data_IF_122755375685
#
_entry.id   IF_122755375685
#
_cell.length_a   1.000
_cell.length_b   1.000
_cell.length_c   1.000
_cell.angle_alpha   90.00
_cell.angle_beta   90.00
_cell.angle_gamma   90.00
#
_symmetry.space_group_name_H-M   'P 1'
#
loop_
_entity.id
_entity.type
_entity.pdbx_description
1 polymer ?
#
# COMPACT_ATOMS: atom_id res chain seq x y z
N UNK A 1 57.20 9.25 -75.08
CA UNK A 1 56.43 8.53 -74.54
C UNK A 1 55.81 8.70 -72.90
N UNK A 2 54.42 8.45 -73.23
CA UNK A 2 53.50 7.86 -71.95
C UNK A 2 52.96 8.84 -70.91
N UNK A 3 51.60 9.17 -70.96
CA UNK A 3 50.86 9.85 -69.52
C UNK A 3 51.01 8.45 -68.56
N UNK A 4 50.53 9.17 -67.54
CA UNK A 4 49.51 8.50 -67.00
C UNK A 4 48.42 9.38 -65.99
N UNK A 5 47.46 8.67 -66.03
CA UNK A 5 46.06 9.32 -65.20
C UNK A 5 46.21 9.06 -63.82
N UNK A 6 46.09 9.48 -62.52
CA UNK A 6 44.54 9.17 -61.98
C UNK A 6 44.41 10.19 -60.68
N UNK A 7 43.24 10.41 -60.40
CA UNK A 7 42.40 11.06 -59.49
C UNK A 7 42.73 11.18 -57.81
N UNK A 8 42.68 12.01 -57.12
CA UNK A 8 42.03 12.13 -55.83
C UNK A 8 41.94 14.12 -55.41
N UNK A 9 40.46 13.71 -55.08
CA UNK A 9 40.17 14.00 -54.10
C UNK A 9 40.23 15.00 -52.92
N UNK A 10 39.80 15.99 -52.37
CA UNK A 10 38.51 16.14 -51.67
C UNK A 10 39.46 17.27 -50.48
N UNK A 11 38.78 18.33 -50.23
CA UNK A 11 38.46 19.03 -48.46
C UNK A 11 39.69 20.47 -48.21
N UNK A 12 39.08 21.16 -48.05
CA UNK A 12 39.69 22.56 -47.86
C UNK A 12 38.37 23.20 -46.76
N UNK A 13 38.71 23.04 -45.32
CA UNK A 13 38.00 23.45 -44.42
C UNK A 13 37.96 24.81 -44.52
N UNK A 14 36.92 25.50 -44.27
CA UNK A 14 37.10 27.02 -43.71
C UNK A 14 36.22 27.18 -42.45
N UNK A 15 36.97 27.48 -41.53
CA UNK A 15 36.29 27.69 -39.91
C UNK A 15 35.85 28.91 -39.73
N UNK A 16 35.49 29.59 -39.06
CA UNK A 16 34.95 30.68 -38.49
C UNK A 16 34.21 32.10 -39.03
N UNK A 17 32.73 32.55 -38.11
CA UNK A 17 32.69 33.53 -37.54
C UNK A 17 32.03 33.30 -36.41
N UNK A 18 32.33 33.74 -35.72
CA UNK A 18 32.02 33.75 -34.51
C UNK A 18 31.28 35.30 -34.45
N UNK A 19 29.64 34.93 -33.92
CA UNK A 19 28.84 36.69 -33.90
C UNK A 19 27.54 35.88 -32.86
N UNK A 20 28.18 36.55 -31.87
CA UNK A 20 27.23 37.26 -30.46
C UNK A 20 26.04 38.15 -31.38
N UNK A 21 24.94 37.41 -30.63
CA UNK A 21 23.65 38.54 -31.02
C UNK A 21 22.55 38.05 -30.37
N UNK A 22 22.56 39.01 -29.18
CA UNK A 22 20.85 38.67 -28.36
C UNK A 22 19.79 38.87 -29.11
N UNK A 23 19.09 38.17 -28.61
CA UNK A 23 17.36 38.42 -28.39
C UNK A 23 16.96 37.76 -27.55
N UNK A 24 16.32 38.35 -26.43
CA UNK A 24 15.42 37.97 -25.09
C UNK A 24 14.27 37.14 -25.91
N UNK A 25 14.18 36.26 -25.22
CA UNK A 25 12.94 35.44 -25.68
C UNK A 25 12.60 34.58 -24.18
N UNK A 26 11.99 34.92 -23.67
CA UNK A 26 11.64 34.23 -22.29
C UNK A 26 11.70 32.54 -22.61
N UNK A 27 12.76 31.66 -21.84
CA UNK A 27 12.80 30.10 -22.87
C UNK A 27 11.84 29.70 -21.74
N UNK A 28 10.65 29.67 -23.01
CA UNK A 28 9.84 28.11 -23.10
C UNK A 28 10.30 26.97 -23.46
N UNK A 29 10.82 26.79 -21.90
CA UNK A 29 10.89 25.32 -22.20
C UNK A 29 10.12 24.85 -22.84
N UNK A 30 10.22 23.92 -23.65
CA UNK A 30 9.00 23.02 -23.65
C UNK A 30 8.25 22.24 -22.51
N UNK A 31 6.60 22.35 -22.83
CA UNK A 31 5.87 22.34 -21.55
C UNK A 31 6.29 21.17 -21.56
N UNK A 32 7.05 20.42 -20.04
CA UNK A 32 6.89 19.57 -19.55
C UNK A 32 6.01 18.08 -19.72
N UNK A 33 6.77 16.92 -20.24
CA UNK A 33 5.45 15.89 -21.22
C UNK A 33 4.56 15.85 -19.72
N UNK A 34 3.49 15.30 -20.11
CA UNK A 34 2.04 14.86 -18.68
C UNK A 34 2.93 13.84 -18.63
N UNK A 35 3.03 13.76 -17.23
CA UNK A 35 3.44 12.56 -16.15
C UNK A 35 2.87 11.31 -16.80
N UNK A 36 3.83 10.02 -16.87
CA UNK A 36 3.36 8.98 -17.24
C UNK A 36 1.98 8.84 -16.77
N UNK A 37 0.68 8.88 -17.43
CA UNK A 37 -0.43 7.97 -17.00
C UNK A 37 -0.25 6.01 -16.05
N UNK A 38 -0.05 6.32 -14.62
CA UNK A 38 0.03 4.96 -14.03
C UNK A 38 -1.37 4.00 -14.33
N UNK A 39 -0.90 2.69 -14.36
CA UNK A 39 -1.87 1.88 -14.19
C UNK A 39 -3.33 1.89 -13.32
N UNK A 40 -4.32 1.86 -13.38
CA UNK A 40 -5.40 2.34 -12.71
C UNK A 40 -5.53 1.19 -12.11
N UNK A 41 -5.73 1.55 -10.62
CA UNK A 41 -6.17 0.53 -9.24
C UNK A 41 -7.61 0.58 -8.66
N UNK A 42 -8.27 -0.31 -8.93
CA UNK A 42 -9.67 0.06 -8.41
C UNK A 42 -9.54 0.43 -6.77
N UNK A 43 -10.52 0.88 -5.89
CA UNK A 43 -10.74 1.16 -4.75
C UNK A 43 -11.02 0.21 -3.74
N UNK A 44 -12.51 -0.99 -5.10
CA UNK A 44 -12.93 -1.85 -4.48
C UNK A 44 -13.80 -1.72 -3.49
N UNK A 45 -14.15 -2.53 -2.01
CA UNK A 45 -14.53 -1.78 -0.96
C UNK A 45 -14.45 -1.32 -0.05
N UNK A 46 -13.33 -0.19 -0.63
CA UNK A 46 -12.24 0.71 0.28
C UNK A 46 -12.78 1.90 -0.28
N UNK A 47 -12.67 2.77 1.05
CA UNK A 47 -12.45 4.47 0.37
C UNK A 47 -10.87 4.60 0.39
N UNK A 48 -10.57 5.35 -0.41
CA UNK A 48 -8.75 5.97 -0.61
C UNK A 48 -9.17 7.86 -0.83
N UNK A 49 -7.99 7.96 -0.40
CA UNK A 49 -8.09 9.77 -0.57
C UNK A 49 -6.72 9.70 0.46
N UNK A 50 -5.42 11.33 0.05
CA UNK A 50 -5.05 11.82 0.35
C UNK A 50 -5.31 12.63 1.43
N UNK A 51 -5.11 12.32 3.12
CA UNK A 51 -5.68 13.02 3.98
C UNK A 51 -4.70 14.61 4.17
N UNK A 52 -5.50 15.26 4.05
CA UNK A 52 -5.38 17.01 4.60
C UNK A 52 -4.07 17.57 5.38
N UNK A 53 -4.18 16.77 5.97
CA UNK A 53 -3.09 17.49 7.20
C UNK A 53 -1.68 17.03 7.38
N UNK A 54 -1.66 15.37 6.57
CA UNK A 54 -0.13 15.17 6.18
C UNK A 54 -0.16 14.07 5.29
N UNK A 55 -0.55 14.64 4.26
CA UNK A 55 -0.46 13.98 2.81
C UNK A 55 -0.31 12.83 2.93
N UNK A 56 -1.22 11.98 3.82
CA UNK A 56 -0.62 10.65 3.52
C UNK A 56 -1.80 9.81 2.74
N UNK A 57 -1.31 8.76 2.21
CA UNK A 57 -2.64 7.89 1.21
C UNK A 57 -3.38 7.48 1.72
N UNK A 58 -4.10 7.14 2.13
CA UNK A 58 -5.58 6.47 2.83
C UNK A 58 -6.02 5.55 2.50
N UNK A 59 -6.04 3.81 3.09
CA UNK A 59 -7.13 3.25 2.70
C UNK A 59 -8.07 2.76 4.08
N UNK A 60 -9.44 3.58 3.52
CA UNK A 60 -10.33 3.01 5.07
C UNK A 60 -11.57 2.03 4.28
N UNK A 61 -11.83 0.89 5.16
CA UNK A 61 -12.95 0.31 5.76
C UNK A 61 -13.90 0.92 6.67
N UNK A 62 -15.05 1.08 6.61
CA UNK A 62 -15.99 1.68 7.55
C UNK A 62 -16.74 0.13 7.23
N UNK A 63 -17.15 -0.26 8.83
CA UNK A 63 -18.24 -1.32 8.84
C UNK A 63 -19.36 -0.64 9.73
N UNK A 64 -19.31 0.70 10.33
CA UNK A 64 -20.85 0.97 11.04
C UNK A 64 -21.99 0.68 10.16
N UNK A 65 -23.03 0.19 11.18
CA UNK A 65 -24.06 -0.31 10.62
C UNK A 65 -25.08 0.57 11.08
N UNK A 66 -24.79 1.79 11.61
CA UNK A 66 -26.06 2.89 11.42
C UNK A 66 -25.71 4.20 12.43
N UNK A 67 -26.52 4.89 12.53
CA UNK A 67 -26.33 6.73 13.13
C UNK A 67 -25.03 6.74 14.15
N UNK A 68 -25.75 5.55 15.32
CA UNK A 68 -24.75 5.49 16.61
C UNK A 68 -23.58 5.19 16.23
N UNK A 69 -23.30 4.55 15.42
CA UNK A 69 -21.71 4.18 14.69
C UNK A 69 -21.31 5.16 14.40
N UNK A 70 -21.31 5.61 13.16
CA UNK A 70 -21.29 7.05 12.71
C UNK A 70 -20.67 8.54 13.45
N UNK A 71 -21.87 8.20 14.72
CA UNK A 71 -21.30 9.19 15.65
C UNK A 71 -20.35 9.15 16.17
N UNK A 72 -20.01 7.74 17.19
CA UNK A 72 -18.91 7.37 17.84
C UNK A 72 -17.66 7.39 16.61
N UNK A 73 -17.39 7.01 15.55
CA UNK A 73 -16.53 7.38 14.68
C UNK A 73 -16.29 8.94 14.07
N UNK A 74 -17.21 9.43 14.56
CA UNK A 74 -16.93 11.11 14.03
C UNK A 74 -16.13 11.55 15.36
N UNK A 75 -16.88 11.25 16.49
CA UNK A 75 -16.04 11.81 17.34
C UNK A 75 -14.32 11.33 17.60
N UNK A 76 -13.56 10.24 17.03
CA UNK A 76 -12.38 10.09 16.38
C UNK A 76 -12.02 10.70 15.41
N UNK A 77 -12.60 11.45 14.40
CA UNK A 77 -12.27 12.08 13.20
C UNK A 77 -11.96 13.44 14.07
N UNK A 78 -12.88 13.95 15.37
CA UNK A 78 -12.87 15.70 15.67
C UNK A 78 -10.89 15.85 16.51
N UNK A 79 -10.92 16.46 16.21
CA UNK A 79 -9.41 16.87 16.73
C UNK A 79 -9.21 17.05 18.19
N UNK A 80 -10.17 16.55 19.23
CA UNK A 80 -10.02 16.72 20.58
C UNK A 80 -9.68 14.88 21.06
N UNK A 81 -8.77 14.69 21.71
CA UNK A 81 -7.79 13.51 21.71
C UNK A 81 -8.48 13.10 23.33
N UNK A 82 -9.26 13.65 24.58
CA UNK A 82 -9.91 13.44 25.31
C UNK A 82 -10.77 12.35 25.19
N UNK A 83 -11.50 12.05 23.55
CA UNK A 83 -12.72 11.43 23.15
C UNK A 83 -12.64 10.44 22.62
N UNK A 84 -13.12 9.35 22.45
CA UNK A 84 -13.84 8.79 23.51
C UNK A 84 -12.99 7.70 24.64
N UNK A 85 -13.20 7.29 25.53
CA UNK A 85 -11.96 6.77 26.65
C UNK A 85 -12.32 5.63 26.61
N UNK A 86 -12.95 4.68 25.59
CA UNK A 86 -13.72 3.08 25.51
C UNK A 86 -12.36 2.17 24.45
N UNK A 87 -12.09 2.61 23.44
CA UNK A 87 -11.01 3.05 22.54
C UNK A 87 -9.88 2.74 21.96
N UNK A 88 -8.91 3.17 23.10
CA UNK A 88 -7.81 3.53 22.68
C UNK A 88 -6.32 2.35 23.19
N UNK A 89 -6.77 1.13 22.56
CA UNK A 89 -5.61 0.06 22.76
C UNK A 89 -4.89 -0.50 21.67
N UNK A 90 -5.25 0.31 20.48
CA UNK A 90 -4.96 -0.32 19.17
C UNK A 90 -3.88 0.86 18.02
N UNK A 91 -3.57 2.15 18.36
CA UNK A 91 -3.12 3.24 18.38
C UNK A 91 -1.99 2.58 18.82
N UNK A 92 -1.64 3.18 20.10
CA UNK A 92 -0.12 2.80 20.76
C UNK A 92 0.69 1.91 19.73
N UNK A 93 0.61 0.90 19.63
CA UNK A 93 1.55 -0.12 18.84
C UNK A 93 1.57 0.07 17.49
N UNK A 94 1.33 0.68 16.62
CA UNK A 94 1.60 1.24 15.49
C UNK A 94 2.63 2.04 15.35
N UNK A 95 2.98 3.41 16.22
CA UNK A 95 3.46 4.49 16.87
C UNK A 95 5.13 4.01 17.21
N UNK A 96 5.19 3.10 17.90
CA UNK A 96 6.33 2.64 18.00
C UNK A 96 7.80 2.12 17.32
N UNK A 97 7.48 1.87 16.48
CA UNK A 97 8.33 1.44 15.68
C UNK A 97 8.47 2.37 14.01
N UNK A 98 7.94 2.83 13.48
CA UNK A 98 7.52 3.43 12.08
C UNK A 98 6.80 4.58 12.29
N UNK A 99 7.11 5.51 13.16
CA UNK A 99 6.57 6.75 13.10
C UNK A 99 6.68 7.45 12.58
N UNK A 100 5.61 8.71 11.18
CA UNK A 100 5.58 8.98 10.22
C UNK A 100 6.08 8.74 9.22
N UNK A 101 5.78 7.54 8.98
CA UNK A 101 6.00 6.27 7.99
C UNK A 101 4.31 6.03 7.29
N UNK A 102 4.08 5.26 8.27
CA UNK A 102 2.69 4.54 8.18
C UNK A 102 1.90 4.74 9.42
N UNK A 103 0.67 4.80 9.33
CA UNK A 103 -0.44 3.88 10.49
C UNK A 103 -1.29 3.00 10.33
N UNK A 104 -1.35 1.87 11.05
CA UNK A 104 -2.96 1.29 10.66
C UNK A 104 -3.61 1.47 12.20
N UNK A 105 -4.40 1.70 12.27
CA UNK A 105 -5.82 2.45 13.07
C UNK A 105 -7.35 1.15 12.93
N UNK A 106 -7.12 0.55 14.14
CA UNK A 106 -8.38 0.05 14.12
C UNK A 106 -9.40 0.22 15.38
N UNK A 107 -10.64 0.40 15.00
CA UNK A 107 -11.67 0.77 15.73
C UNK A 107 -12.66 -0.08 15.85
N UNK A 108 -12.60 -0.88 16.91
CA UNK A 108 -13.70 -2.02 17.49
C UNK A 108 -14.41 -1.27 18.50
N UNK A 109 -15.61 -2.02 19.01
CA UNK A 109 -16.45 -2.17 19.80
C UNK A 109 -15.80 -3.55 20.80
N UNK A 110 -15.71 -2.89 22.10
CA UNK A 110 -15.17 -3.91 23.02
C UNK A 110 -15.81 -4.69 24.35
N UNK A 111 -16.06 -5.34 24.61
CA UNK A 111 -16.66 -5.83 25.84
C UNK A 111 -15.91 -5.30 27.09
N UNK A 112 -16.40 -5.00 28.12
CA UNK A 112 -16.13 -4.19 29.32
C UNK A 112 -16.04 -5.11 30.31
N UNK A 113 -16.93 -6.06 30.21
CA UNK A 113 -16.96 -7.00 31.13
C UNK A 113 -15.75 -8.34 31.30
N UNK A 114 -14.94 -8.76 29.87
CA UNK A 114 -14.26 -9.87 29.63
C UNK A 114 -12.80 -8.92 29.29
N UNK A 115 -12.28 -8.35 29.29
CA UNK A 115 -10.70 -7.85 29.29
C UNK A 115 -10.75 -6.71 28.43
N UNK A 116 -11.58 -6.21 27.80
CA UNK A 116 -11.83 -5.47 26.98
C UNK A 116 -11.20 -6.01 25.31
N UNK A 117 -11.85 -7.17 25.06
CA UNK A 117 -11.65 -8.10 24.28
C UNK A 117 -12.63 -7.13 22.84
N UNK A 118 -12.15 -7.47 21.46
CA UNK A 118 -13.10 -6.64 20.75
C UNK A 118 -14.46 -7.80 20.26
N UNK A 119 -15.39 -7.15 20.38
CA UNK A 119 -16.56 -7.95 19.80
C UNK A 119 -16.87 -7.79 18.33
N UNK A 120 -16.62 -6.38 17.60
CA UNK A 120 -17.39 -5.87 16.69
C UNK A 120 -16.28 -5.37 16.38
N UNK A 121 -15.88 -4.72 14.73
CA UNK A 121 -15.08 -3.70 13.93
C UNK A 121 -16.02 -2.64 13.44
N UNK A 122 -15.72 -1.46 14.04
CA UNK A 122 -16.32 -0.40 13.20
C UNK A 122 -15.12 0.35 11.96
N UNK A 123 -13.98 0.59 12.14
CA UNK A 123 -13.23 0.56 11.36
C UNK A 123 -11.67 0.41 11.28
N UNK A 124 -11.06 0.16 9.84
CA UNK A 124 -10.06 -0.29 9.50
C UNK A 124 -9.38 1.02 8.70
N UNK A 125 -8.19 1.51 8.76
CA UNK A 125 -7.70 2.45 8.50
C UNK A 125 -6.10 2.14 8.20
N UNK A 126 -5.42 2.10 6.98
CA UNK A 126 -4.37 2.18 6.85
C UNK A 126 -3.66 3.44 5.90
N UNK A 127 -3.34 3.79 6.56
CA UNK A 127 -2.39 5.52 5.93
C UNK A 127 -0.76 4.72 5.90
N UNK A 128 -0.57 5.73 4.28
CA UNK A 128 0.66 5.31 3.88
C UNK A 128 1.66 6.95 3.61
N UNK A 129 2.81 7.13 4.12
CA UNK A 129 3.37 8.72 3.59
C UNK A 129 3.46 8.68 1.80
N UNK A 130 3.49 10.13 1.53
CA UNK A 130 4.13 9.96 0.12
C UNK A 130 4.81 8.91 -0.55
N UNK A 131 4.39 8.71 -1.75
CA UNK A 131 5.13 8.26 -2.85
C UNK A 131 5.74 8.95 -3.34
N UNK A 132 6.97 8.50 -3.59
CA UNK A 132 8.17 9.95 -4.60
C UNK A 132 8.75 9.40 -5.68
N UNK A 133 8.12 8.83 -6.73
CA UNK A 133 8.42 8.47 -7.86
C UNK A 133 8.74 9.00 -8.99
N UNK A 134 8.05 10.68 -8.88
CA UNK A 134 7.75 11.34 -9.69
C UNK A 134 8.56 12.70 -9.40
N UNK A 135 9.50 13.02 -10.42
CA UNK A 135 10.75 14.10 -10.16
C UNK A 135 10.49 14.73 -11.50
N UNK A 136 10.08 16.04 -11.21
CA UNK A 136 10.10 17.03 -12.68
C UNK A 136 8.88 16.22 -13.65
N UNK A 137 7.95 15.79 -13.25
CA UNK A 137 6.96 15.64 -14.46
C UNK A 137 7.44 13.96 -14.90
N UNK A 138 8.76 13.73 -14.92
CA UNK A 138 9.90 12.16 -14.83
C UNK A 138 9.01 11.01 -14.33
N UNK A 139 9.35 9.79 -13.85
CA UNK A 139 9.35 8.82 -13.21
C UNK A 139 11.07 8.71 -12.55
N UNK A 140 11.14 8.48 -11.34
CA UNK A 140 12.46 8.45 -11.06
C UNK A 140 12.87 7.07 -11.27
N UNK A 141 12.42 6.03 -10.98
CA UNK A 141 12.39 4.77 -11.21
C UNK A 141 11.19 3.92 -12.62
N UNK A 142 11.55 3.55 -13.58
CA UNK A 142 10.98 2.81 -14.27
C UNK A 142 11.07 1.37 -14.28
N UNK A 143 11.58 0.62 -13.58
CA UNK A 143 11.97 -0.76 -13.77
C UNK A 143 12.24 -1.39 -12.60
N UNK A 144 12.31 -2.53 -12.37
CA UNK A 144 13.01 -2.91 -11.02
C UNK A 144 11.75 -3.55 -10.49
N UNK A 145 12.19 -4.53 -9.18
CA UNK A 145 11.58 -5.72 -8.59
C UNK A 145 12.07 -5.40 -6.89
N UNK A 146 10.90 -5.20 -5.97
CA UNK A 146 11.06 -4.54 -4.66
C UNK A 146 10.10 -5.15 -3.93
N UNK A 147 10.65 -5.52 -2.40
CA UNK A 147 10.42 -6.98 -1.84
C UNK A 147 9.70 -6.38 -0.76
N UNK A 148 8.49 -6.38 -0.08
CA UNK A 148 8.00 -6.26 1.36
C UNK A 148 7.91 -7.13 1.82
N UNK A 149 8.32 -6.97 3.62
CA UNK A 149 8.12 -7.69 4.67
C UNK A 149 7.56 -6.94 5.75
N UNK A 150 6.99 -7.44 6.36
CA UNK A 150 6.24 -6.95 7.51
C UNK A 150 5.15 -7.97 8.29
N UNK A 151 4.00 -7.04 8.85
CA UNK A 151 3.20 -7.31 10.10
C UNK A 151 1.98 -7.96 9.63
N UNK A 152 1.12 -8.56 9.94
CA UNK A 152 -0.32 -8.76 9.03
C UNK A 152 -1.31 -8.53 10.66
N UNK A 153 -2.44 -8.63 10.46
CA UNK A 153 -3.49 -8.78 11.45
C UNK A 153 -4.83 -8.95 10.71
N UNK A 154 -6.02 -9.63 11.53
CA UNK A 154 -6.92 -10.26 10.81
C UNK A 154 -8.17 -10.28 11.71
N UNK A 155 -9.59 -10.15 11.60
CA UNK A 155 -10.35 -10.24 12.56
C UNK A 155 -11.50 -10.67 11.59
N UNK A 156 -11.83 -12.29 11.80
CA UNK A 156 -12.94 -12.94 11.44
C UNK A 156 -14.06 -13.17 11.92
N UNK A 157 -15.33 -13.40 11.73
CA UNK A 157 -16.40 -14.00 11.95
C UNK A 157 -16.94 -15.18 11.05
N UNK A 158 -17.09 -16.15 11.89
CA UNK A 158 -18.16 -17.40 11.31
C UNK A 158 -19.59 -17.33 12.04
N UNK A 159 -20.54 -17.79 11.44
CA UNK A 159 -21.79 -17.55 11.17
C UNK A 159 -22.05 -16.51 12.20
N UNK A 160 -21.76 -15.55 11.98
CA UNK A 160 -22.31 -14.34 13.61
C UNK A 160 -21.67 -14.89 14.82
N UNK A 161 -20.57 -15.77 14.58
CA UNK A 161 -19.95 -15.73 15.90
C UNK A 161 -19.38 -15.26 16.24
N UNK A 162 -18.71 -15.19 17.60
CA UNK A 162 -17.56 -14.32 18.19
C UNK A 162 -16.46 -13.90 16.97
N UNK A 163 -15.63 -12.40 17.26
CA UNK A 163 -14.64 -12.00 17.04
C UNK A 163 -13.65 -12.60 17.17
N UNK A 164 -13.23 -13.17 16.38
CA UNK A 164 -11.59 -14.02 16.26
C UNK A 164 -10.40 -13.09 15.24
N UNK A 165 -9.07 -12.89 16.69
CA UNK A 165 -8.59 -12.01 15.80
C UNK A 165 -7.37 -12.82 15.59
N UNK A 166 -6.06 -12.23 14.72
CA UNK A 166 -5.28 -12.96 13.83
C UNK A 166 -4.40 -12.27 13.78
N UNK A 167 -2.93 -12.48 14.08
CA UNK A 167 -1.91 -11.57 13.69
C UNK A 167 -0.65 -12.70 13.59
N UNK A 168 0.32 -11.66 13.09
CA UNK A 168 1.52 -12.21 12.53
C UNK A 168 2.52 -11.19 12.40
N UNK A 169 3.91 -10.95 13.17
CA UNK A 169 4.91 -10.49 13.23
C UNK A 169 5.70 -10.35 11.76
N UNK A 170 5.93 -11.25 11.36
CA UNK A 170 6.62 -11.24 9.90
C UNK A 170 5.22 -12.14 8.81
N UNK A 171 3.93 -11.31 9.30
CA UNK A 171 2.81 -11.86 8.16
C UNK A 171 2.68 -11.60 7.01
N UNK A 172 3.40 -10.59 6.69
CA UNK A 172 3.21 -10.19 5.29
C UNK A 172 4.42 -10.60 4.77
N UNK A 173 4.56 -11.68 4.29
CA UNK A 173 5.41 -12.62 3.69
C UNK A 173 6.33 -12.59 2.31
N UNK A 174 5.67 -11.95 1.69
CA UNK A 174 6.08 -11.13 0.79
C UNK A 174 5.47 -10.64 -0.19
N UNK A 175 5.62 -9.47 0.25
CA UNK A 175 5.10 -8.11 -1.43
C UNK A 175 5.55 -8.09 -2.34
N UNK A 176 5.73 -8.37 -3.91
CA UNK A 176 6.26 -8.04 -4.48
C UNK A 176 6.05 -7.00 -5.50
N UNK A 177 6.60 -6.02 -6.00
CA UNK A 177 6.39 -4.79 -6.70
C UNK A 177 7.54 -5.28 -8.14
N UNK A 178 6.25 -4.97 -8.88
CA UNK A 178 7.13 -5.35 -10.38
C UNK A 178 7.02 -3.95 -11.34
N UNK A 179 7.97 -2.94 -11.19
CA UNK A 179 8.01 -1.77 -11.93
C UNK A 179 8.00 -1.97 -13.14
N UNK A 180 8.22 -2.51 -14.06
CA UNK A 180 8.74 -3.30 -15.45
C UNK A 180 7.03 -3.56 -15.92
N UNK A 181 6.27 -4.33 -14.97
CA UNK A 181 4.97 -4.56 -15.39
C UNK A 181 3.92 -3.78 -14.81
N UNK A 182 4.19 -2.93 -14.07
CA UNK A 182 2.89 -2.59 -13.21
C UNK A 182 2.40 -3.65 -12.23
N UNK A 183 2.93 -4.24 -11.54
CA UNK A 183 2.38 -5.61 -10.95
C UNK A 183 2.68 -5.67 -9.42
N UNK A 184 1.42 -6.32 -8.69
CA UNK A 184 2.24 -6.48 -7.32
C UNK A 184 1.74 -8.05 -7.03
N UNK A 185 2.76 -8.86 -6.25
CA UNK A 185 2.22 -9.79 -6.01
C UNK A 185 2.17 -9.90 -3.96
N UNK A 186 1.64 -10.29 -3.39
CA UNK A 186 0.99 -10.25 -2.27
C UNK A 186 0.76 -11.56 -2.13
N UNK A 187 1.28 -11.74 -0.47
CA UNK A 187 1.74 -13.42 0.15
C UNK A 187 1.41 -13.03 1.87
N UNK A 188 0.30 -13.07 2.35
CA UNK A 188 -0.03 -12.59 3.74
C UNK A 188 -0.57 -13.81 4.58
N UNK A 189 -0.16 -13.76 5.83
CA UNK A 189 -0.31 -14.72 6.80
C UNK A 189 -0.69 -14.85 8.31
N UNK A 190 -1.70 -15.01 8.53
CA UNK A 190 -1.43 -14.97 10.33
C UNK A 190 -1.06 -16.08 10.98
N UNK A 191 -0.53 -16.14 12.48
CA UNK A 191 -0.26 -17.67 12.69
C UNK A 191 -1.56 -18.03 13.79
N UNK A 192 -1.55 -19.35 14.48
CA UNK A 192 -1.85 -20.00 15.61
C UNK A 192 -1.12 -19.69 16.75
N UNK A 193 -1.60 -18.81 17.63
CA UNK A 193 -0.74 -18.68 18.87
C UNK A 193 -1.29 -18.20 20.21
N UNK A 194 -0.91 -17.72 21.34
CA UNK A 194 -1.31 -17.40 22.34
C UNK A 194 -2.18 -16.39 22.07
N UNK A 195 -1.68 -15.45 21.15
CA UNK A 195 -2.00 -13.96 20.77
C UNK A 195 -3.01 -13.79 19.39
N UNK A 196 -2.97 -15.09 18.53
CA UNK A 196 -3.64 -14.88 17.60
C UNK A 196 -4.48 -16.24 17.62
N UNK A 197 -6.24 -16.20 17.40
CA UNK A 197 -6.77 -17.11 17.57
C UNK A 197 -7.30 -17.92 16.42
N UNK A 198 -7.06 -17.31 14.79
CA UNK A 198 -7.17 -17.55 13.63
C UNK A 198 -6.24 -17.71 12.17
N UNK A 199 -5.76 -18.36 12.10
CA UNK A 199 -4.96 -18.80 10.84
C UNK A 199 -5.59 -18.43 9.47
N UNK A 200 -4.95 -17.41 8.82
CA UNK A 200 -5.25 -16.56 7.55
C UNK A 200 -4.13 -17.19 6.85
N UNK A 201 -4.57 -17.46 5.05
CA UNK A 201 -3.90 -17.30 3.83
C UNK A 201 -4.24 -16.37 2.84
N UNK A 202 -3.89 -15.60 2.87
CA UNK A 202 -4.26 -14.62 1.47
C UNK A 202 -2.62 -14.59 0.54
N UNK A 203 -3.26 -14.87 -0.98
CA UNK A 203 -2.80 -15.05 -1.59
C UNK A 203 -3.25 -14.35 -3.08
N UNK A 204 -2.40 -13.35 -3.83
CA UNK A 204 -2.79 -12.66 -4.82
C UNK A 204 -1.62 -11.90 -5.68
N UNK A 205 -1.77 -12.70 -6.64
CA UNK A 205 -1.09 -12.51 -8.11
C UNK A 205 -1.49 -11.65 -9.15
N UNK A 206 -0.43 -10.98 -9.51
CA UNK A 206 -0.38 -9.86 -10.61
C UNK A 206 -1.62 -8.60 -10.69
N UNK A 207 -1.36 -8.53 -9.43
CA UNK A 207 -2.72 -7.23 -8.95
C UNK A 207 -2.11 -5.99 -9.81
N UNK A 208 -3.19 -5.24 -10.76
CA UNK A 208 -2.46 -4.35 -10.47
C UNK A 208 -1.84 -2.84 -9.65
N UNK A 209 -0.24 -2.72 -10.33
CA UNK A 209 0.11 -1.51 -9.50
C UNK A 209 0.31 -0.15 -10.38
N UNK A 210 0.06 0.71 -9.76
CA UNK A 210 0.00 1.81 -10.36
C UNK A 210 1.99 2.94 -9.67
N UNK A 211 2.93 2.47 -10.48
CA UNK A 211 4.21 3.13 -10.56
C UNK A 211 3.64 4.59 -10.35
N UNK A 212 3.42 5.22 -10.64
CA UNK A 212 3.37 6.74 -10.25
C UNK A 212 2.56 7.23 -8.75
N UNK A 213 1.78 6.64 -8.26
CA UNK A 213 0.73 7.00 -7.28
C UNK A 213 1.16 6.04 -5.64
N UNK A 214 1.92 4.33 -6.32
CA UNK A 214 2.26 3.34 -5.24
C UNK A 214 0.87 2.88 -4.95
N UNK A 215 -0.44 2.86 -5.32
CA UNK A 215 -1.30 2.51 -5.60
C UNK A 215 -1.14 0.82 -6.24
N UNK A 216 -1.57 -0.53 -5.12
CA UNK A 216 -1.72 -1.72 -5.77
C UNK A 216 -3.45 -2.16 -4.65
N UNK A 217 -3.92 -3.18 -5.92
CA UNK A 217 -4.83 -3.56 -5.32
C UNK A 217 -5.66 -4.14 -6.06
N UNK A 218 -6.58 -5.17 -6.14
CA UNK A 218 -7.38 -6.18 -6.45
C UNK A 218 -7.80 -7.44 -5.95
N UNK A 219 -8.49 -8.60 -6.44
CA UNK A 219 -9.38 -9.68 -6.18
C UNK A 219 -8.08 -10.33 -5.37
N UNK A 220 -8.34 -11.03 -3.89
CA UNK A 220 -7.34 -12.11 -4.00
C UNK A 220 -8.70 -13.31 -3.27
N UNK A 221 -7.81 -14.40 -3.38
CA UNK A 221 -8.47 -15.46 -2.23
C UNK A 221 -7.64 -15.25 -0.65
N UNK A 222 -8.82 -15.61 0.02
CA UNK A 222 -9.01 -15.88 1.15
C UNK A 222 -9.18 -16.84 2.38
N UNK A 223 -8.06 -18.17 2.45
CA UNK A 223 -8.16 -19.17 3.47
C UNK A 223 -8.24 -18.74 4.90
N UNK A 224 -9.36 -19.17 5.43
CA UNK A 224 -9.52 -18.93 7.51
C UNK A 224 -9.34 -20.21 8.06
N UNK A 225 -8.95 -20.72 8.37
CA UNK A 225 -8.27 -21.99 9.96
C UNK A 225 -8.53 -21.17 11.27
N UNK A 226 -9.56 -21.84 11.51
CA UNK A 226 -9.58 -21.85 13.27
C UNK A 226 -9.05 -23.20 13.77
N UNK A 227 -8.54 -22.65 14.67
CA UNK A 227 -7.42 -24.19 15.02
C UNK A 227 -8.28 -24.85 15.72
N UNK A 228 -9.19 -24.38 16.61
CA UNK A 228 -10.54 -25.25 17.17
C UNK A 228 -11.38 -25.85 16.76
N UNK A 229 -11.40 -25.77 15.27
CA UNK A 229 -12.31 -26.97 14.28
C UNK A 229 -11.07 -27.27 12.94
N UNK A 230 -11.22 -28.55 12.31
CA UNK A 230 -11.03 -29.21 11.68
C UNK A 230 -10.80 -27.91 10.27
N UNK A 231 -11.70 -27.67 10.04
CA UNK A 231 -12.48 -27.08 9.11
C UNK A 231 -11.40 -25.62 8.27
N UNK A 232 -11.31 -25.62 7.24
CA UNK A 232 -10.47 -24.35 6.90
C UNK A 232 -11.43 -23.78 6.00
N UNK A 233 -11.75 -22.40 5.46
CA UNK A 233 -12.75 -22.03 4.49
C UNK A 233 -11.97 -21.12 3.45
N UNK A 234 -12.42 -20.98 2.29
CA UNK A 234 -11.72 -20.51 1.34
C UNK A 234 -13.00 -19.58 0.73
N UNK A 235 -12.17 -18.13 0.74
CA UNK A 235 -13.93 -16.95 -0.07
C UNK A 235 -12.84 -16.18 -0.77
N UNK A 236 -13.33 -15.62 -1.43
CA UNK A 236 -12.77 -14.37 -2.29
C UNK A 236 -13.35 -13.05 -1.17
N UNK A 237 -12.18 -11.78 -1.59
CA UNK A 237 -11.80 -11.07 -1.54
C UNK A 237 -10.90 -9.82 -1.82
N UNK A 238 -10.88 -8.96 -1.63
CA UNK A 238 -10.58 -7.99 -2.52
C UNK A 238 -9.22 -7.43 -1.26
N UNK A 239 -8.19 -6.42 -1.55
CA UNK A 239 -7.02 -5.83 -0.94
C UNK A 239 -6.95 -4.71 -1.51
N UNK A 240 -6.31 -3.22 -1.02
CA UNK A 240 -5.99 -2.75 -1.65
C UNK A 240 -4.59 -1.96 -0.48
N UNK A 241 -3.76 -1.56 -0.96
CA UNK A 241 -2.78 -1.19 -0.20
C UNK A 241 -1.92 -0.11 -0.93
N UNK A 242 -0.72 0.80 -0.61
CA UNK A 242 0.09 1.86 -1.02
C UNK A 242 1.28 1.39 -0.74
N UNK A 243 1.82 1.80 -1.40
CA UNK A 243 3.14 2.05 -0.88
C UNK A 243 4.07 3.78 -0.97
N UNK A 244 5.23 4.04 0.12
CA UNK A 244 5.32 5.22 0.57
C UNK A 244 6.67 5.43 0.12
N UNK A 245 7.51 6.26 0.21
CA UNK A 245 8.59 6.70 0.02
C UNK A 245 9.31 7.08 -1.21
N UNK A 246 10.29 6.75 -1.33
CA UNK A 246 10.88 6.55 -2.83
C UNK A 246 11.83 5.21 -3.03
N UNK A 247 11.74 5.26 -4.03
CA UNK A 247 12.13 3.98 -4.88
C UNK A 247 14.02 4.10 -5.11
N UNK A 248 14.18 5.30 -5.21
CA UNK A 248 15.60 5.90 -5.48
C UNK A 248 16.50 5.09 -4.20
N UNK A 249 17.63 4.67 -4.81
CA UNK A 249 18.72 4.25 -4.30
C UNK A 249 19.67 4.79 -3.84
N UNK A 250 19.71 5.00 -2.65
CA UNK A 250 21.11 6.06 -1.97
C UNK A 250 22.25 5.36 -1.25
N UNK A 251 23.32 5.08 -1.34
CA UNK A 251 24.62 4.09 -0.64
C UNK A 251 23.41 2.66 -0.61
N UNK A 252 22.97 2.20 -1.57
CA UNK A 252 22.34 0.92 -1.15
C UNK A 252 21.16 1.11 -0.72
N UNK A 253 20.56 1.79 0.02
CA UNK A 253 19.14 1.46 0.60
C UNK A 253 18.30 3.00 -0.12
N UNK A 254 17.31 2.70 0.39
CA UNK A 254 15.66 3.13 -0.48
C UNK A 254 15.13 3.49 0.92
N UNK A 255 13.98 4.72 0.63
CA UNK A 255 13.19 4.52 1.55
C UNK A 255 11.83 4.11 1.75
N UNK A 256 11.44 2.86 1.13
CA UNK A 256 10.25 2.51 0.57
C UNK A 256 9.47 1.81 1.70
N UNK A 257 8.40 2.14 2.34
CA UNK A 257 7.33 1.03 3.17
C UNK A 257 6.21 1.04 2.64
N UNK A 258 5.05 0.37 3.13
CA UNK A 258 4.05 -0.21 2.48
C UNK A 258 2.81 -0.48 3.91
N UNK A 259 1.26 -0.41 3.22
CA UNK A 259 0.15 -0.32 4.38
C UNK A 259 -0.72 -0.74 3.50
N UNK A 260 -1.88 -1.48 4.03
CA UNK A 260 -3.22 -1.92 3.36
C UNK A 260 -3.66 -2.62 3.77
N UNK A 261 -5.26 -2.78 2.98
CA UNK A 261 -6.40 -3.79 3.51
C UNK A 261 -6.93 -4.28 2.88
N UNK A 262 -7.40 -5.50 3.74
CA UNK A 262 -8.11 -6.84 2.79
C UNK A 262 -9.20 -7.11 3.56
N UNK A 263 -9.88 -7.50 2.72
CA UNK A 263 -11.33 -7.76 3.30
C UNK A 263 -11.80 -9.26 2.23
N UNK A 264 -12.60 -9.98 3.03
CA UNK A 264 -13.61 -10.90 1.99
C UNK A 264 -14.93 -11.07 2.92
N UNK A 265 -15.97 -11.52 2.34
CA UNK A 265 -17.49 -11.95 2.82
C UNK A 265 -17.97 -13.37 1.55
N UNK A 266 -18.22 -14.12 2.33
CA UNK A 266 -18.51 -14.69 1.02
C UNK A 266 -19.02 -16.12 2.19
N UNK A 267 -19.57 -17.12 1.65
CA UNK A 267 -20.15 -18.93 2.11
C UNK A 267 -19.28 -19.43 1.35
N UNK A 268 -18.90 -20.46 2.34
CA UNK A 268 -18.02 -22.08 2.09
C UNK A 268 -18.75 -22.97 2.91
N UNK A 269 -18.79 -24.39 2.89
CA UNK A 269 -18.74 -25.60 3.20
C UNK A 269 -20.48 -25.26 4.06
N UNK A 270 -21.30 -23.86 3.86
CA UNK A 270 -22.85 -24.14 4.63
C UNK A 270 -22.08 -22.94 5.26
N UNK A 271 -20.99 -22.30 5.78
CA UNK A 271 -20.73 -21.27 6.56
C UNK A 271 -20.69 -19.95 6.45
N UNK A 272 -21.63 -18.97 6.67
CA UNK A 272 -21.09 -17.38 6.49
C UNK A 272 -19.70 -16.99 7.14
N UNK A 273 -19.07 -16.63 6.38
CA UNK A 273 -17.23 -16.06 6.81
C UNK A 273 -16.93 -14.64 6.21
N UNK A 274 -16.83 -13.65 6.97
CA UNK A 274 -16.38 -12.63 7.07
C UNK A 274 -14.61 -12.73 7.49
N UNK A 275 -14.25 -11.23 6.94
CA UNK A 275 -12.78 -11.37 7.17
C UNK A 275 -12.31 -10.08 6.56
N UNK A 276 -11.96 -9.13 7.78
CA UNK A 276 -11.30 -7.96 7.44
C UNK A 276 -10.22 -8.06 8.21
N UNK A 277 -9.19 -7.64 7.64
CA UNK A 277 -8.06 -7.37 8.15
C UNK A 277 -6.55 -6.07 7.53
N UNK A 278 -5.73 -6.17 7.86
CA UNK A 278 -4.74 -5.34 7.78
C UNK A 278 -3.38 -5.66 7.73
N UNK A 279 -2.31 -5.07 7.40
CA UNK A 279 -0.84 -5.51 7.01
C UNK A 279 -0.03 -3.86 6.84
N UNK A 280 1.49 -4.15 7.21
CA UNK A 280 2.46 -3.16 7.25
C UNK A 280 3.79 -3.96 6.87
N UNK A 281 4.77 -3.00 5.86
CA UNK A 281 5.72 -3.64 5.51
C UNK A 281 6.72 -2.90 5.15
N UNK A 282 7.99 -3.20 5.20
CA UNK A 282 9.56 -2.27 5.32
C UNK A 282 10.11 -3.33 3.82
N UNK A 283 10.49 -2.90 2.69
CA UNK A 283 11.45 -3.44 2.02
C UNK A 283 13.06 -3.51 2.48
N UNK A 284 13.43 -4.56 2.99
CA UNK A 284 14.54 -5.13 3.49
C UNK A 284 15.63 -4.08 3.18
N UNK A 285 16.03 -3.18 1.96
CA UNK A 285 17.08 -2.51 1.57
C UNK A 285 16.73 -0.79 1.99
N UNK A 286 15.16 -0.95 2.71
CA UNK A 286 14.79 0.86 2.91
C UNK A 286 16.05 1.14 4.39
N UNK A 287 16.47 2.63 4.40
CA UNK A 287 16.86 3.15 5.22
C UNK A 287 15.81 2.96 6.69
N UNK A 288 16.18 2.43 7.93
CA UNK A 288 15.38 2.32 9.40
C UNK A 288 16.18 3.90 9.70
#
# INVERSE_FOLDING_TARGET
MSLPRSLALLSLILLAACGGGGGGGTGDAPPLAPPPEGRPVASGPFQTYTTQHNGFARVRRDAAQGPRDARALAAFDDSNPADPAGYRDLIARADADRAGRMTIEVIAEVDPRNGRRATRLLRLTADQAPFDNLRDGQLVATGGQYFFKGQSFAWVTIDDGPLLSGRHSDGLENLMLDFDRGTANVDIRTEVSPRSQVEIGLRARNLPFNVVTGAYGGAATISVRNPDVTQTYRIDGQLRGNVGGSPTYRDGRHGMTTSGLYRAVGRDKGHAVRVDGAYSGVDPNARR
#
